data_IF_401373021968
#
_entry.id   IF_401373021968
#
_cell.length_a   1.000
_cell.length_b   1.000
_cell.length_c   1.000
_cell.angle_alpha   90.00
_cell.angle_beta   90.00
_cell.angle_gamma   90.00
#
_symmetry.space_group_name_H-M   'P 1'
#
loop_
_entity.id
_entity.type
_entity.pdbx_description
1 polymer ?
#
# COMPACT_ATOMS: atom_id res chain seq x y z
N UNK A 1 43.30 29.66 37.32
CA UNK A 1 42.14 29.08 37.08
C UNK A 1 42.20 28.09 37.04
N UNK A 2 41.84 26.70 37.97
CA UNK A 2 42.27 25.39 37.77
C UNK A 2 40.90 24.64 36.94
N UNK A 3 40.99 24.10 35.28
CA UNK A 3 40.08 23.48 35.08
C UNK A 3 39.75 22.09 35.27
N UNK A 4 39.32 21.55 36.04
CA UNK A 4 38.84 20.10 36.72
C UNK A 4 37.95 19.12 35.13
N UNK A 5 38.65 19.15 34.31
CA UNK A 5 38.01 18.23 33.20
C UNK A 5 38.18 16.77 33.66
N UNK A 6 36.97 16.37 34.21
CA UNK A 6 36.70 14.90 34.65
C UNK A 6 35.93 14.19 33.36
N UNK A 7 37.21 13.59 32.62
CA UNK A 7 36.75 12.48 31.58
C UNK A 7 35.67 11.63 31.93
N UNK A 8 34.89 10.88 30.89
CA UNK A 8 34.25 10.03 31.06
C UNK A 8 35.22 8.52 31.58
N UNK A 9 34.96 7.63 32.40
CA UNK A 9 35.66 6.56 32.37
C UNK A 9 35.01 5.64 30.97
N UNK A 10 36.26 4.26 30.97
CA UNK A 10 35.50 3.55 30.15
C UNK A 10 34.53 2.15 30.89
N UNK A 11 34.38 2.49 31.99
CA UNK A 11 33.09 1.71 32.72
C UNK A 11 31.78 2.36 32.44
N UNK A 12 31.74 3.51 32.55
CA UNK A 12 30.61 4.26 32.10
C UNK A 12 29.85 3.96 31.07
N UNK A 13 30.69 4.16 30.00
CA UNK A 13 30.18 3.80 28.65
C UNK A 13 30.29 2.55 28.22
N UNK A 14 30.48 1.60 29.16
CA UNK A 14 30.31 0.19 28.73
C UNK A 14 29.14 0.20 29.34
N UNK A 15 29.00 0.36 30.17
CA UNK A 15 27.52 0.01 31.48
C UNK A 15 26.51 0.43 30.23
N UNK A 16 26.77 1.54 29.58
CA UNK A 16 25.45 2.43 28.94
C UNK A 16 25.42 1.62 27.39
N UNK A 17 26.60 0.77 27.01
CA UNK A 17 26.50 0.36 25.36
C UNK A 17 25.20 -0.96 25.90
N UNK A 18 25.90 -1.88 26.84
CA UNK A 18 25.14 -3.20 27.68
C UNK A 18 23.25 -2.64 27.31
N UNK A 19 22.87 -1.38 28.60
CA UNK A 19 21.94 -1.04 28.43
C UNK A 19 21.31 -0.96 27.09
N UNK A 20 21.45 -0.65 26.67
CA UNK A 20 21.29 0.24 25.05
C UNK A 20 20.87 -1.44 23.95
N UNK A 21 21.94 -2.29 24.10
CA UNK A 21 22.19 -3.84 23.48
C UNK A 21 20.87 -4.64 24.23
N UNK A 22 20.41 -4.44 25.04
CA UNK A 22 19.42 -5.08 26.06
C UNK A 22 17.72 -4.68 25.43
N UNK A 23 17.90 -3.25 25.54
CA UNK A 23 16.86 -2.91 24.87
C UNK A 23 16.53 -2.35 23.29
N UNK A 24 17.55 -2.74 22.40
CA UNK A 24 18.13 -2.83 21.12
C UNK A 24 17.56 -4.34 20.70
N UNK A 25 17.40 -5.46 21.36
CA UNK A 25 17.09 -6.74 21.11
C UNK A 25 15.50 -6.85 21.27
N UNK A 26 15.08 -6.25 22.47
CA UNK A 26 13.28 -5.94 22.99
C UNK A 26 12.80 -5.46 22.00
N UNK A 27 13.09 -4.45 21.15
CA UNK A 27 12.69 -3.29 19.98
C UNK A 27 12.76 -3.87 19.18
N UNK A 28 13.88 -4.78 18.61
CA UNK A 28 13.57 -4.90 16.72
C UNK A 28 12.43 -5.76 16.39
N UNK A 29 12.38 -6.85 17.24
CA UNK A 29 11.01 -8.12 16.59
C UNK A 29 10.03 -7.02 16.29
N UNK A 30 9.49 -6.35 17.18
CA UNK A 30 7.91 -5.71 17.26
C UNK A 30 8.45 -4.11 16.38
N UNK A 31 9.26 -3.78 15.63
CA UNK A 31 9.89 -2.69 14.51
C UNK A 31 9.40 -3.63 13.54
N UNK A 32 9.67 -4.41 13.05
CA UNK A 32 9.80 -5.79 11.69
C UNK A 32 8.20 -5.74 11.87
N UNK A 33 7.50 -6.27 12.74
CA UNK A 33 6.00 -6.84 12.28
C UNK A 33 5.13 -5.84 12.08
N UNK A 34 5.12 -4.37 12.79
CA UNK A 34 4.71 -3.37 12.85
C UNK A 34 4.88 -2.57 11.16
N UNK A 35 6.03 -2.69 10.58
CA UNK A 35 6.60 -2.57 9.29
C UNK A 35 5.51 -3.77 8.33
N UNK A 36 5.67 -4.54 8.42
CA UNK A 36 4.62 -5.77 7.35
C UNK A 36 3.36 -5.68 7.85
N UNK A 37 2.94 -5.14 9.15
CA UNK A 37 1.33 -5.17 9.16
C UNK A 37 0.94 -3.76 8.74
N UNK A 38 2.11 -2.63 8.85
CA UNK A 38 1.11 -1.21 8.10
C UNK A 38 1.37 -1.70 6.06
N UNK A 39 2.34 -2.64 6.01
CA UNK A 39 2.17 -2.79 4.43
C UNK A 39 1.24 -3.67 3.88
N UNK A 40 0.80 -4.51 4.52
CA UNK A 40 -0.67 -5.32 4.80
C UNK A 40 -2.12 -4.49 4.44
N UNK A 41 -2.01 -3.78 5.26
CA UNK A 41 -2.92 -2.68 5.62
C UNK A 41 -2.78 -1.34 4.49
N UNK A 42 -1.85 -1.32 4.15
CA UNK A 42 -1.87 -0.46 2.93
C UNK A 42 -1.92 -0.95 1.43
N UNK A 43 -1.88 -1.91 1.62
CA UNK A 43 -2.40 -3.41 0.72
C UNK A 43 -3.96 -3.30 0.19
N UNK A 44 -4.82 -3.30 1.51
CA UNK A 44 -6.08 -3.20 1.74
C UNK A 44 -6.80 -1.96 1.10
N UNK A 45 -5.50 -0.90 1.35
CA UNK A 45 -6.63 0.89 1.41
C UNK A 45 -6.27 0.66 0.06
N UNK A 46 -5.52 0.33 -0.94
CA UNK A 46 -5.52 0.50 -2.64
C UNK A 46 -6.36 0.08 -3.44
N UNK A 47 -6.28 -1.58 -2.88
CA UNK A 47 -7.49 -2.36 -3.88
C UNK A 47 -9.14 -1.21 -3.48
N UNK A 48 -9.24 -0.84 -1.78
CA UNK A 48 -10.47 -0.38 -1.93
C UNK A 48 -10.58 1.03 -3.01
N UNK A 49 -9.28 1.46 -2.98
CA UNK A 49 -9.05 3.00 -3.67
C UNK A 49 -9.90 2.58 -5.35
N UNK A 50 -9.27 1.70 -5.48
CA UNK A 50 -9.43 0.73 -7.23
C UNK A 50 -10.88 0.29 -6.96
N UNK A 51 -11.36 -0.08 -6.19
CA UNK A 51 -12.74 -0.63 -6.05
C UNK A 51 -14.04 0.87 -6.27
N UNK A 52 -13.50 1.78 -5.32
CA UNK A 52 -14.49 2.99 -5.37
C UNK A 52 -14.46 3.80 -6.94
N UNK A 53 -13.16 3.41 -7.34
CA UNK A 53 -12.84 4.55 -8.57
C UNK A 53 -13.98 3.51 -9.96
N UNK A 54 -13.49 2.61 -9.80
CA UNK A 54 -14.37 1.75 -10.57
C UNK A 54 -15.73 1.42 -10.67
N UNK A 55 -16.08 1.86 -9.70
CA UNK A 55 -17.60 1.92 -9.33
C UNK A 55 -17.79 3.26 -9.90
N UNK A 56 -17.09 4.18 -9.49
CA UNK A 56 -17.91 5.51 -9.90
C UNK A 56 -17.68 5.71 -11.59
N UNK A 57 -16.21 5.26 -12.47
CA UNK A 57 -16.37 5.25 -13.78
C UNK A 57 -17.74 4.25 -14.70
N UNK A 58 -17.38 3.43 -13.36
CA UNK A 58 -19.12 2.15 -14.36
C UNK A 58 -20.18 3.14 -14.12
N UNK A 59 -20.72 3.61 -13.00
CA UNK A 59 -21.84 4.87 -12.75
C UNK A 59 -21.94 6.13 -14.06
N UNK A 60 -20.92 6.65 -14.38
CA UNK A 60 -20.42 7.82 -14.95
C UNK A 60 -21.03 7.46 -16.67
N UNK A 61 -19.99 6.22 -17.32
CA UNK A 61 -20.00 5.95 -18.41
C UNK A 61 -20.88 5.14 -18.68
N UNK A 62 -21.28 4.40 -18.41
CA UNK A 62 -22.15 2.92 -18.55
C UNK A 62 -23.48 2.49 -17.77
N UNK A 63 -23.80 3.46 -17.27
CA UNK A 63 -25.31 3.72 -16.72
C UNK A 63 -26.08 2.72 -17.38
N UNK A 64 -26.14 3.23 -18.72
CA UNK A 64 -27.38 2.06 -19.69
C UNK A 64 -26.98 0.86 -20.06
N UNK A 65 -25.70 0.24 -19.97
CA UNK A 65 -25.34 -0.95 -20.04
C UNK A 65 -25.50 -1.79 -18.23
N UNK A 66 -25.46 -0.63 -17.47
CA UNK A 66 -25.93 -1.57 -16.07
C UNK A 66 -27.38 -2.00 -16.01
N UNK A 67 -27.99 -0.98 -16.98
CA UNK A 67 -29.81 -0.87 -16.54
C UNK A 67 -29.69 -2.33 -17.55
N UNK A 68 -29.21 -2.30 -18.61
CA UNK A 68 -29.42 -3.29 -19.51
C UNK A 68 -29.33 -4.54 -19.29
N UNK A 69 -28.41 -4.90 -18.74
CA UNK A 69 -27.98 -5.71 -18.01
C UNK A 69 -26.82 -6.57 -19.33
N UNK A 70 -25.43 -5.03 -19.66
CA UNK A 70 -24.68 -5.87 -20.77
C UNK A 70 -23.33 -5.88 -19.97
N UNK A 71 -22.11 -6.50 -20.73
CA UNK A 71 -20.76 -6.30 -19.73
C UNK A 71 -20.32 -5.10 -20.25
N UNK A 72 -19.20 -4.78 -19.07
CA UNK A 72 -18.51 -3.88 -19.18
C UNK A 72 -17.08 -3.74 -18.76
N UNK A 73 -16.32 -3.44 -19.56
CA UNK A 73 -15.07 -3.87 -19.47
C UNK A 73 -14.76 -2.08 -19.73
N UNK A 74 -13.15 -1.77 -19.08
CA UNK A 74 -12.43 -0.59 -18.96
C UNK A 74 -11.27 -0.85 -18.37
N UNK A 75 -9.79 -0.21 -18.54
CA UNK A 75 -8.79 -0.36 -17.86
C UNK A 75 -8.44 0.01 -16.52
N UNK A 76 -7.71 -0.39 -16.14
CA UNK A 76 -6.64 0.65 -14.74
C UNK A 76 -6.39 2.07 -14.83
N UNK A 77 -5.07 2.10 -16.81
CA UNK A 77 -5.34 3.19 -17.34
C UNK A 77 -6.71 4.51 -17.35
N UNK A 78 -8.01 3.88 -17.57
CA UNK A 78 -9.14 4.29 -17.67
C UNK A 78 -9.78 5.57 -16.30
N UNK A 79 -9.49 4.42 -15.49
CA UNK A 79 -9.38 5.33 -14.04
C UNK A 79 -8.40 6.13 -13.72
N UNK A 80 -7.46 6.04 -14.35
CA UNK A 80 -6.31 7.20 -14.03
C UNK A 80 -6.09 8.29 -14.97
N UNK A 81 -6.62 8.05 -16.41
CA UNK A 81 -6.94 9.32 -17.56
C UNK A 81 -8.34 9.70 -17.18
N UNK A 82 -9.04 9.39 -16.25
CA UNK A 82 -10.48 9.97 -15.72
C UNK A 82 -9.86 11.15 -14.33
N UNK A 83 -9.34 10.76 -14.21
CA UNK A 83 -8.14 11.48 -12.34
C UNK A 83 -9.54 10.58 -11.44
N UNK A 84 -9.85 9.69 -11.49
CA UNK A 84 -10.70 9.15 -10.50
C UNK A 84 -9.53 8.29 -9.27
N UNK A 85 -8.58 8.26 -9.89
CA UNK A 85 -7.31 7.11 -8.94
C UNK A 85 -6.01 8.07 -9.33
N UNK A 86 -5.16 8.23 -8.39
CA UNK A 86 -3.78 7.92 -8.67
C UNK A 86 -3.10 6.84 -8.47
N UNK A 87 -2.63 6.26 -9.25
CA UNK A 87 -1.94 4.90 -8.92
C UNK A 87 -0.58 5.44 -9.41
N UNK A 88 0.30 5.43 -8.09
CA UNK A 88 1.78 5.74 -8.00
C UNK A 88 2.39 4.60 -9.15
N UNK A 89 3.66 5.32 -9.38
CA UNK A 89 4.41 4.06 -10.48
C UNK A 89 4.06 3.20 -10.09
N UNK A 90 4.42 2.12 -8.87
CA UNK A 90 4.13 0.70 -8.33
C UNK A 90 3.22 0.21 -8.86
N UNK A 91 2.20 0.71 -9.96
CA UNK A 91 0.79 -0.12 -10.43
C UNK A 91 1.41 -0.13 -12.05
N UNK A 92 2.47 0.60 -12.63
CA UNK A 92 2.39 0.59 -13.81
C UNK A 92 2.62 -0.38 -14.95
N UNK A 93 2.67 -1.46 -14.39
CA UNK A 93 2.75 -2.51 -15.60
C UNK A 93 1.35 -3.16 -15.17
N UNK A 94 0.24 -2.70 -14.71
CA UNK A 94 -1.44 -3.37 -14.92
C UNK A 94 -2.00 -2.11 -15.67
N UNK A 95 -1.83 -1.51 -15.91
CA UNK A 95 -2.25 -0.26 -16.51
C UNK A 95 -3.52 -0.44 -17.49
N UNK A 96 -2.48 -1.84 -18.14
CA UNK A 96 -3.64 -1.93 -19.74
C UNK A 96 -4.63 -3.54 -18.86
N UNK A 97 -4.43 -3.59 -17.56
CA UNK A 97 -5.81 -5.09 -17.37
C UNK A 97 -7.06 -4.36 -17.14
N UNK A 98 -7.93 -5.52 -18.07
CA UNK A 98 -9.17 -5.26 -17.82
C UNK A 98 -9.85 -5.43 -16.83
N UNK A 99 -11.38 -4.56 -16.49
CA UNK A 99 -11.73 -4.48 -15.27
C UNK A 99 -12.80 -4.80 -16.26
N UNK A 100 -13.87 -6.27 -15.92
CA UNK A 100 -15.07 -6.54 -16.10
C UNK A 100 -16.12 -6.56 -15.26
N UNK A 101 -17.08 -5.80 -15.53
CA UNK A 101 -18.57 -6.01 -14.77
C UNK A 101 -19.39 -6.68 -15.68
N UNK A 102 -20.27 -7.75 -14.13
CA UNK A 102 -20.97 -8.68 -15.04
C UNK A 102 -22.13 -8.55 -14.18
N UNK A 103 -23.36 -9.30 -14.98
CA UNK A 103 -24.68 -9.19 -14.66
C UNK A 103 -24.81 -9.99 -13.17
N UNK A 104 -23.84 -10.66 -12.93
CA UNK A 104 -24.16 -10.84 -11.17
C UNK A 104 -23.42 -10.22 -10.33
N UNK A 105 -22.84 -9.00 -10.65
CA UNK A 105 -22.34 -8.40 -9.99
C UNK A 105 -21.08 -7.39 -10.39
N UNK A 106 -20.36 -6.64 -9.86
CA UNK A 106 -19.27 -6.21 -10.00
C UNK A 106 -17.99 -7.08 -9.79
N UNK A 107 -17.57 -8.09 -10.77
CA UNK A 107 -17.01 -8.91 -10.64
C UNK A 107 -14.96 -8.49 -11.22
N UNK A 108 -14.65 -8.29 -9.99
CA UNK A 108 -13.11 -7.32 -9.88
C UNK A 108 -11.86 -8.22 -9.65
N UNK A 109 -12.46 -9.81 -9.83
CA UNK A 109 -11.25 -10.61 -9.03
C UNK A 109 -10.44 -10.83 -9.57
N UNK A 110 -10.08 -10.41 -10.86
CA UNK A 110 -8.97 -10.24 -11.71
C UNK A 110 -7.85 -9.52 -11.56
N UNK A 111 -8.00 -7.61 -10.91
CA UNK A 111 -7.34 -6.98 -10.36
C UNK A 111 -7.08 -7.17 -8.51
N UNK A 112 -7.91 -8.25 -8.35
CA UNK A 112 -7.57 -8.64 -6.55
C UNK A 112 -6.78 -10.02 -6.66
N UNK A 113 -6.49 -10.32 -7.93
CA UNK A 113 -5.49 -11.47 -7.77
C UNK A 113 -4.45 -11.63 -8.21
N UNK A 114 -3.53 -9.66 -9.14
CA UNK A 114 -2.18 -9.52 -9.32
C UNK A 114 -1.69 -8.72 -7.41
N UNK A 115 -1.99 -9.69 -6.50
CA UNK A 115 -1.73 -9.11 -5.85
C UNK A 115 -0.02 -8.25 -5.21
N UNK A 116 0.84 -8.89 -6.44
CA UNK A 116 2.36 -8.94 -6.39
C UNK A 116 2.56 -7.55 -7.38
N UNK A 117 1.72 -6.78 -7.39
CA UNK A 117 2.67 -5.85 -8.96
C UNK A 117 2.57 -4.51 -8.38
N UNK A 118 1.36 -4.14 -8.06
CA UNK A 118 0.94 -2.78 -7.06
C UNK A 118 1.38 -2.20 -5.89
N UNK A 119 2.25 -3.82 -5.43
CA UNK A 119 2.74 -3.19 -3.97
C UNK A 119 4.44 -3.83 -3.91
N UNK A 120 5.63 -3.07 -5.12
CA UNK A 120 6.83 -3.25 -4.89
C UNK A 120 7.15 -2.24 -4.09
N UNK A 121 7.87 -2.51 -2.43
CA UNK A 121 8.85 -1.74 -1.76
C UNK A 121 9.60 -0.81 -2.54
N UNK A 122 9.91 0.35 -1.88
CA UNK A 122 11.10 1.30 -2.39
C UNK A 122 12.00 1.07 -0.72
#
# INVERSE_FOLDING_TARGET
MKKNSKGFTLVELLAIVVFLGIIAVIAAPNMTREIRRSEEENQSILNQKIDNAAHLYAAKYYASKLINNEDITFTLNDLQSDGLIDLKDNCSNNLDDEIIIDHNGYNYDNIKSDKDTCYQEQ
#
